data_IF_662519041182
#
_entry.id   IF_662519041182
#
_cell.length_a   1.000
_cell.length_b   1.000
_cell.length_c   1.000
_cell.angle_alpha   90.00
_cell.angle_beta   90.00
_cell.angle_gamma   90.00
#
_symmetry.space_group_name_H-M   'P 1'
#
loop_
_entity.id
_entity.type
_entity.pdbx_description
1 polymer ?
#
# COMPACT_ATOMS: atom_id res chain seq x y z
N UNK A 1 10.81 -28.90 21.88
CA UNK A 1 11.19 -28.26 20.78
C UNK A 1 10.27 -27.04 20.23
N UNK A 2 10.85 -25.98 20.70
CA UNK A 2 10.28 -24.73 20.34
C UNK A 2 9.72 -24.74 18.95
N UNK A 3 8.50 -24.85 18.32
CA UNK A 3 8.14 -23.75 17.26
C UNK A 3 8.24 -22.29 17.08
N UNK A 4 9.14 -22.32 15.60
CA UNK A 4 9.04 -20.69 15.43
C UNK A 4 8.02 -20.20 15.58
N UNK A 5 6.54 -20.00 16.51
CA UNK A 5 5.59 -19.02 16.14
C UNK A 5 5.51 -17.93 15.15
N UNK A 6 6.62 -17.21 14.40
CA UNK A 6 6.63 -16.41 14.05
C UNK A 6 7.08 -16.92 12.79
N UNK A 7 6.02 -15.84 11.78
CA UNK A 7 6.26 -16.49 9.81
C UNK A 7 6.67 -14.98 9.42
N UNK A 8 8.05 -14.79 9.03
CA UNK A 8 8.48 -13.97 8.10
C UNK A 8 7.77 -13.98 6.84
N UNK A 9 6.98 -12.60 6.52
CA UNK A 9 7.08 -12.50 5.14
C UNK A 9 7.79 -11.74 4.48
N UNK A 10 7.96 -12.16 3.53
CA UNK A 10 9.00 -11.23 2.76
C UNK A 10 8.24 -10.08 1.93
N UNK A 11 8.53 -8.83 2.31
CA UNK A 11 8.10 -8.07 1.62
C UNK A 11 7.93 -8.03 -0.14
N UNK A 12 7.31 -6.90 -0.70
CA UNK A 12 6.96 -7.25 -1.82
C UNK A 12 9.07 -6.92 -2.91
N UNK A 13 8.92 -7.80 -3.88
CA UNK A 13 10.58 -7.51 -4.36
C UNK A 13 10.11 -6.43 -5.30
N UNK A 14 10.63 -5.03 -4.71
CA UNK A 14 11.33 -3.53 -5.33
C UNK A 14 12.84 -3.82 -4.94
N UNK A 15 13.48 -3.58 -6.35
CA UNK A 15 15.10 -3.41 -6.07
C UNK A 15 15.96 -2.98 -5.64
N UNK A 16 14.81 -1.94 -4.60
CA UNK A 16 15.79 -1.12 -3.07
C UNK A 16 14.42 -0.58 -2.31
N UNK A 17 14.08 -0.66 -1.65
CA UNK A 17 13.45 0.18 0.09
C UNK A 17 14.77 0.80 -0.40
N UNK A 18 14.18 2.12 -0.26
CA UNK A 18 15.30 3.18 0.20
C UNK A 18 15.35 3.39 1.39
N UNK A 19 16.17 3.86 2.28
CA UNK A 19 15.69 4.82 3.79
C UNK A 19 14.36 5.54 3.77
N UNK A 20 14.59 6.54 2.62
CA UNK A 20 13.78 7.45 2.82
C UNK A 20 12.42 7.00 2.27
N UNK A 21 12.00 5.71 2.03
CA UNK A 21 10.63 5.32 1.68
C UNK A 21 10.30 5.23 3.30
N UNK A 22 8.69 5.10 3.13
CA UNK A 22 7.72 4.86 4.36
C UNK A 22 6.89 3.42 4.00
N UNK A 23 7.10 2.67 4.85
CA UNK A 23 5.99 1.62 5.01
C UNK A 23 5.03 1.76 6.07
N UNK A 24 4.20 1.31 5.82
CA UNK A 24 2.96 1.12 6.71
C UNK A 24 2.41 -0.21 6.60
N UNK A 25 1.93 -0.63 7.69
CA UNK A 25 0.66 -1.52 7.75
C UNK A 25 -0.99 -1.18 7.90
N UNK A 26 -1.76 -1.74 7.43
CA UNK A 26 -2.70 -1.30 8.11
C UNK A 26 -3.78 -2.87 7.72
N UNK A 27 -5.04 -2.69 8.49
CA UNK A 27 -6.73 -3.09 8.03
C UNK A 27 -6.61 -2.86 6.61
N UNK A 28 -7.30 -3.34 5.81
CA UNK A 28 -8.06 -3.07 4.74
C UNK A 28 -9.16 -4.65 4.48
N UNK A 29 -10.60 -3.39 4.44
CA UNK A 29 -11.88 -3.60 4.93
C UNK A 29 -12.20 -4.42 5.45
N UNK A 30 -11.73 -4.39 7.04
CA UNK A 30 -11.59 -5.25 7.87
C UNK A 30 -11.27 -6.78 7.72
N UNK A 31 -10.52 -7.09 6.91
CA UNK A 31 -10.38 -9.13 6.69
C UNK A 31 -8.80 -8.41 6.12
N UNK A 32 -8.71 -8.00 5.45
CA UNK A 32 -7.00 -8.23 4.70
C UNK A 32 -6.14 -7.44 5.18
N UNK A 33 -4.52 -7.92 5.07
CA UNK A 33 -3.51 -6.70 5.42
C UNK A 33 -3.11 -5.85 4.87
N UNK A 34 -3.05 -5.27 4.47
CA UNK A 34 -2.52 -3.93 3.74
C UNK A 34 -1.01 -3.61 3.94
N UNK A 35 0.17 -3.56 3.05
CA UNK A 35 1.18 -3.06 3.50
C UNK A 35 1.32 -1.99 2.43
N UNK A 36 1.58 -0.51 3.01
CA UNK A 36 1.48 0.34 2.38
C UNK A 36 3.44 1.08 1.68
N UNK A 37 3.21 1.11 1.06
CA UNK A 37 4.84 1.06 0.25
C UNK A 37 4.47 2.75 -0.01
N UNK A 38 5.33 3.78 0.15
CA UNK A 38 5.44 5.25 -0.08
C UNK A 38 6.86 5.96 -0.69
N UNK A 39 6.89 5.09 -1.64
CA UNK A 39 8.44 5.69 -2.81
C UNK A 39 8.52 7.06 -2.66
N UNK A 40 9.45 8.02 -2.22
CA UNK A 40 9.37 9.23 -2.26
C UNK A 40 9.92 9.53 -3.12
N UNK A 41 11.22 9.51 -4.13
CA UNK A 41 11.69 10.20 -5.61
C UNK A 41 10.45 9.96 -6.43
N UNK A 42 9.40 8.46 -6.41
CA UNK A 42 8.60 8.42 -7.66
C UNK A 42 7.33 9.22 -6.85
N UNK A 43 6.72 9.32 -5.75
CA UNK A 43 6.21 10.14 -5.24
C UNK A 43 4.68 9.13 -5.56
N UNK A 44 5.12 7.72 -5.48
CA UNK A 44 3.52 6.86 -5.44
C UNK A 44 3.78 6.17 -4.47
N UNK A 45 2.02 5.74 -3.90
CA UNK A 45 1.68 5.17 -2.84
C UNK A 45 2.06 3.58 -3.72
N UNK A 46 2.15 2.30 -3.43
CA UNK A 46 1.73 0.99 -3.72
C UNK A 46 1.17 0.65 -2.73
N UNK A 47 -0.35 -0.17 -3.04
CA UNK A 47 -0.75 -0.74 -1.42
C UNK A 47 -0.46 -2.68 -1.87
N UNK A 48 -0.20 -2.92 -0.94
CA UNK A 48 0.05 -4.64 -1.70
C UNK A 48 -0.71 -5.06 -0.25
N UNK A 49 -2.08 -6.22 -0.85
CA UNK A 49 -2.76 -6.89 -0.04
C UNK A 49 -2.11 -8.54 -0.13
N UNK A 50 -1.73 -8.60 1.70
CA UNK A 50 -2.01 -9.80 1.97
C UNK A 50 -2.49 -11.00 1.58
N UNK A 51 -2.37 -11.85 0.55
CA UNK A 51 -3.14 -12.71 0.18
C UNK A 51 -2.03 -14.68 0.12
N UNK A 52 -2.83 -15.35 -0.10
CA UNK A 52 -2.51 -16.75 -0.26
C UNK A 52 -2.10 -17.09 -1.86
N UNK A 53 -1.10 -17.19 -2.15
CA UNK A 53 -0.15 -17.57 -3.64
C UNK A 53 -0.72 -18.70 -3.59
N UNK A 54 -0.67 -19.37 -5.02
CA UNK A 54 -0.77 -20.68 -5.94
C UNK A 54 -0.58 -21.33 -4.94
N UNK A 55 0.94 -21.31 -4.23
CA UNK A 55 1.53 -22.56 -3.37
C UNK A 55 1.04 -22.61 -2.35
N UNK A 56 -0.22 -21.94 -1.56
CA UNK A 56 -0.50 -21.44 -0.24
C UNK A 56 0.10 -20.90 0.23
N UNK A 57 1.20 -20.05 -0.09
CA UNK A 57 2.12 -19.59 0.88
C UNK A 57 1.37 -17.65 0.72
N UNK A 58 1.78 -17.14 2.22
CA UNK A 58 1.21 -15.34 2.34
C UNK A 58 2.20 -15.03 1.32
N UNK A 59 1.44 -14.00 0.62
CA UNK A 59 1.94 -13.30 -0.08
C UNK A 59 1.65 -11.81 -0.04
N UNK A 60 2.71 -10.38 -0.52
CA UNK A 60 2.11 -9.64 -1.16
C UNK A 60 1.80 -9.76 -2.11
N UNK A 61 0.44 -8.90 -2.67
CA UNK A 61 0.15 -8.52 -3.95
C UNK A 61 -0.56 -7.36 -4.35
N UNK A 62 0.44 -6.42 -5.57
CA UNK A 62 0.08 -5.38 -5.65
C UNK A 62 -1.54 -5.35 -5.91
N UNK A 63 -2.26 -4.35 -5.18
CA UNK A 63 -3.91 -3.85 -5.64
C UNK A 63 -3.89 -2.38 -6.28
N UNK A 64 -3.50 -0.86 -5.61
CA UNK A 64 -3.24 -0.29 -6.09
C UNK A 64 -2.60 0.46 -6.36
N UNK A 65 -2.08 1.60 -7.01
CA UNK A 65 -0.89 2.22 -7.21
C UNK A 65 -0.94 3.65 -7.45
N UNK A 66 -0.70 4.62 -6.74
CA UNK A 66 -1.59 6.32 -6.53
C UNK A 66 -0.82 6.44 -6.22
N UNK A 67 -0.46 8.01 -7.11
CA UNK A 67 0.46 9.06 -7.63
C UNK A 67 0.24 10.02 -6.75
N UNK A 68 1.43 11.15 -6.13
CA UNK A 68 0.86 12.37 -5.01
C UNK A 68 0.25 13.41 -6.35
N UNK A 69 0.86 13.75 -7.70
CA UNK A 69 0.51 14.17 -8.60
C UNK A 69 -0.96 14.03 -8.99
N UNK A 70 -1.66 13.42 -8.88
CA UNK A 70 -2.94 12.77 -8.90
C UNK A 70 -3.87 13.62 -7.87
N UNK A 71 -3.34 13.20 -6.35
CA UNK A 71 -3.97 14.81 -5.46
C UNK A 71 -3.76 15.45 -5.95
N UNK A 72 -3.02 16.09 -6.95
CA UNK A 72 -2.79 17.82 -6.45
C UNK A 72 -1.51 18.23 -6.27
N UNK A 73 -0.91 17.03 -5.44
CA UNK A 73 0.47 17.69 -4.98
C UNK A 73 1.80 17.11 -5.72
N UNK A 74 2.11 18.47 -6.59
CA UNK A 74 2.83 18.18 -7.68
C UNK A 74 4.34 18.27 -7.58
N UNK A 75 4.63 18.52 -5.81
CA UNK A 75 6.51 18.86 -5.31
C UNK A 75 6.36 17.28 -4.53
N UNK A 76 7.65 16.97 -4.87
CA UNK A 76 8.17 15.54 -3.61
C UNK A 76 8.21 16.14 -2.24
N UNK A 77 7.58 15.58 -1.18
CA UNK A 77 7.56 16.13 -0.10
C UNK A 77 7.29 15.07 0.96
N UNK A 78 8.02 15.36 2.30
CA UNK A 78 8.51 14.71 3.17
C UNK A 78 7.56 13.89 3.99
N UNK A 79 6.80 12.98 4.11
CA UNK A 79 5.94 12.29 4.66
C UNK A 79 6.24 11.79 5.89
N UNK A 80 6.00 11.42 6.94
CA UNK A 80 5.99 11.23 7.93
C UNK A 80 5.04 10.34 8.64
N UNK A 81 3.85 10.07 8.19
CA UNK A 81 3.20 9.13 8.57
C UNK A 81 2.15 8.69 7.11
N UNK A 82 1.60 7.13 7.10
CA UNK A 82 0.43 7.17 6.15
C UNK A 82 -0.38 5.95 6.68
N UNK A 83 -1.53 5.87 6.95
CA UNK A 83 -2.47 4.61 7.02
C UNK A 83 -3.61 4.82 6.20
N UNK A 84 -4.44 3.61 5.64
CA UNK A 84 -5.46 3.43 5.56
C UNK A 84 -6.42 3.40 6.36
N UNK A 85 -7.31 4.39 6.28
CA UNK A 85 -8.84 4.62 7.38
C UNK A 85 -9.75 3.89 6.16
N UNK A 86 -10.86 3.41 6.77
CA UNK A 86 -12.04 2.69 6.68
C UNK A 86 -13.15 3.84 7.41
N UNK A 87 -13.27 4.65 6.69
CA UNK A 87 -14.97 5.52 6.61
C UNK A 87 -16.08 4.91 6.03
N UNK A 88 -17.10 4.59 6.71
CA UNK A 88 -18.48 3.88 6.14
C UNK A 88 -17.79 3.08 4.87
N UNK A 89 -18.27 3.50 3.89
CA UNK A 89 -17.73 2.68 2.66
C UNK A 89 -16.94 2.96 1.56
N UNK A 90 -16.36 3.74 2.12
CA UNK A 90 -14.49 4.56 1.41
C UNK A 90 -13.66 4.24 2.40
N UNK A 91 -12.44 3.84 1.79
CA UNK A 91 -11.15 3.89 1.95
C UNK A 91 -10.21 4.84 1.75
N UNK A 92 -10.07 5.78 2.84
CA UNK A 92 -9.13 7.16 2.35
C UNK A 92 -7.93 6.08 3.34
N UNK A 93 -6.99 6.76 1.80
CA UNK A 93 -5.25 6.47 2.46
C UNK A 93 -5.40 8.55 3.04
N UNK A 94 -4.90 8.24 4.54
CA UNK A 94 -5.13 9.17 5.61
C UNK A 94 -3.38 9.42 5.73
N UNK A 95 -2.95 10.78 5.04
CA UNK A 95 -1.12 10.93 5.46
C UNK A 95 -0.94 12.21 5.78
N UNK A 96 0.35 12.25 6.22
CA UNK A 96 0.68 13.89 6.80
C UNK A 96 2.49 14.21 5.77
N UNK A 97 1.93 15.33 5.50
CA UNK A 97 2.72 15.82 4.92
C UNK A 97 3.36 16.95 5.38
N UNK A 98 4.43 17.44 6.11
CA UNK A 98 5.23 18.44 6.83
C UNK A 98 4.13 18.15 8.34
N UNK A 99 3.26 19.29 8.26
CA UNK A 99 2.43 19.38 9.39
C UNK A 99 0.77 19.51 9.42
N UNK A 100 0.49 19.43 8.02
CA UNK A 100 -0.78 19.17 7.18
C UNK A 100 -1.19 17.53 7.09
N UNK A 101 -1.88 17.10 7.68
CA UNK A 101 -3.37 15.85 7.67
C UNK A 101 -4.11 16.23 6.02
N UNK A 102 -3.39 15.16 5.60
CA UNK A 102 -4.17 14.81 4.04
C UNK A 102 -5.02 13.18 3.94
N UNK A 103 -6.21 13.75 3.50
CA UNK A 103 -6.52 12.28 2.98
C UNK A 103 -6.95 12.42 1.45
N UNK A 104 -7.14 10.73 1.04
CA UNK A 104 -7.19 10.51 -0.75
C UNK A 104 -8.34 9.53 -0.83
N UNK A 105 -9.45 9.44 -1.29
CA UNK A 105 -10.48 8.29 -1.11
C UNK A 105 -9.79 7.34 -2.75
N UNK A 106 -9.59 6.45 -2.10
CA UNK A 106 -8.78 5.31 -3.21
C UNK A 106 -9.60 4.98 -4.09
N UNK A 107 -10.82 5.09 -4.04
CA UNK A 107 -12.12 4.74 -4.94
C UNK A 107 -11.68 5.60 -5.76
N UNK A 108 -11.68 6.83 -5.77
CA UNK A 108 -11.87 7.90 -6.84
C UNK A 108 -10.91 7.95 -7.72
N UNK A 109 -9.51 7.46 -7.52
CA UNK A 109 -9.03 7.51 -8.60
C UNK A 109 -7.91 5.68 -8.92
N UNK A 110 -8.44 4.75 -8.82
CA UNK A 110 -8.33 3.54 -8.83
C UNK A 110 -8.35 3.34 -10.39
N UNK A 111 -7.27 3.00 -11.31
CA UNK A 111 -7.44 1.95 -12.25
C UNK A 111 -7.36 0.48 -11.39
N UNK A 112 -8.16 -0.11 -11.74
CA UNK A 112 -7.64 -1.39 -10.89
C UNK A 112 -6.34 -1.98 -12.39
N UNK A 113 -5.39 -2.26 -11.77
CA UNK A 113 -4.64 -3.39 -12.75
C UNK A 113 -5.47 -4.80 -12.74
N UNK A 114 -5.99 -4.60 -14.04
CA UNK A 114 -6.46 -6.17 -14.90
C UNK A 114 -5.30 -6.71 -14.30
N UNK A 115 -5.27 -7.81 -14.02
CA UNK A 115 -4.35 -8.90 -14.78
C UNK A 115 -4.53 -9.41 -16.16
N UNK A 116 -3.92 -8.87 -16.94
CA UNK A 116 -4.01 -9.61 -18.20
C UNK A 116 -3.52 -10.69 -18.57
N UNK A 117 -4.61 -12.00 -17.47
CA UNK A 117 -4.24 -13.11 -18.27
C UNK A 117 -6.13 -13.30 -18.15
N UNK A 118 -6.62 -12.97 -19.35
CA UNK A 118 -7.39 -13.41 -20.02
C UNK A 118 -7.15 -15.09 -20.73
N UNK A 119 -7.99 -15.93 -19.82
CA UNK A 119 -8.47 -17.01 -20.46
C UNK A 119 -9.52 -17.60 -19.79
N UNK A 120 -10.17 -18.18 -20.79
CA UNK A 120 -11.74 -18.70 -20.40
C UNK A 120 -11.37 -20.41 -20.03
#
# INVERSE_FOLDING_TARGET
MRIECTQIIALPKRRTIDSSDIIGIAKWEGKSLCLIHYHRFSQVFALWLLRKTKNDALGWVRSHEINLGRMGLRKPCCMTFVVPSEVATTILLVFIIYDEAYNYSVNDGCYQIKNSNGEM
#
